data_IF_705765281590
#
_entry.id   IF_705765281590
#
_cell.length_a   1.000
_cell.length_b   1.000
_cell.length_c   1.000
_cell.angle_alpha   90.00
_cell.angle_beta   90.00
_cell.angle_gamma   90.00
#
_symmetry.space_group_name_H-M   'P 1'
#
loop_
_entity.id
_entity.type
_entity.pdbx_description
1 polymer ?
#
# COMPACT_ATOMS: atom_id res chain seq x y z
N UNK A 1 7.90 40.50 30.83
CA UNK A 1 8.09 39.19 29.94
C UNK A 1 6.84 39.81 28.88
N UNK A 2 6.96 40.08 27.47
CA UNK A 2 5.39 40.19 26.88
C UNK A 2 4.86 38.82 26.46
N UNK A 3 4.10 38.48 26.86
CA UNK A 3 3.40 37.48 25.95
C UNK A 3 2.26 37.87 24.85
N UNK A 4 2.28 37.28 23.48
CA UNK A 4 1.01 37.86 22.55
C UNK A 4 -0.05 36.48 22.82
N UNK A 5 -1.45 36.97 22.73
CA UNK A 5 -2.41 35.93 21.89
C UNK A 5 -2.62 35.54 20.97
N UNK A 6 -2.16 34.20 20.56
CA UNK A 6 -2.17 33.73 18.75
C UNK A 6 -3.70 33.76 18.50
N UNK A 7 -3.77 34.22 17.31
CA UNK A 7 -5.15 34.32 17.02
C UNK A 7 -5.76 33.33 16.67
N UNK A 8 -5.37 32.07 16.56
CA UNK A 8 -5.88 30.70 15.80
C UNK A 8 -6.54 30.18 17.26
N UNK A 9 -5.36 29.87 18.71
CA UNK A 9 -5.59 29.09 19.51
C UNK A 9 -5.74 29.95 20.79
N UNK A 10 -5.76 31.25 20.98
CA UNK A 10 -5.69 31.57 21.91
C UNK A 10 -4.67 31.72 23.46
N UNK A 11 -4.18 31.33 22.65
CA UNK A 11 -3.55 30.74 23.93
C UNK A 11 -1.75 31.87 23.99
N UNK A 12 -1.12 31.73 25.69
CA UNK A 12 -0.33 32.47 25.46
C UNK A 12 1.17 32.27 24.78
N UNK A 13 1.69 33.25 24.13
CA UNK A 13 2.67 32.76 23.22
C UNK A 13 3.49 33.92 23.14
N UNK A 14 5.24 33.66 23.58
CA UNK A 14 6.16 34.34 23.59
C UNK A 14 6.63 35.10 22.17
N UNK A 15 6.72 36.56 22.17
CA UNK A 15 6.72 37.45 21.35
C UNK A 15 7.72 37.39 20.34
N UNK A 16 8.61 36.35 20.65
CA UNK A 16 9.88 35.98 19.85
C UNK A 16 9.86 34.43 19.09
N UNK A 17 9.04 34.12 19.49
CA UNK A 17 8.28 32.71 18.96
C UNK A 17 7.69 32.63 17.37
N UNK A 18 8.67 32.22 16.42
CA UNK A 18 8.94 32.37 15.40
C UNK A 18 7.34 31.43 13.86
N UNK A 19 6.77 30.46 15.29
CA UNK A 19 5.33 29.58 15.08
C UNK A 19 4.89 29.64 16.83
N UNK A 20 3.71 29.29 16.86
CA UNK A 20 2.87 29.03 17.83
C UNK A 20 3.00 27.07 18.37
N UNK A 21 3.80 27.17 19.41
CA UNK A 21 3.58 26.23 19.89
C UNK A 21 2.78 25.04 20.21
N UNK A 22 1.78 25.66 20.10
CA UNK A 22 0.32 25.01 20.41
C UNK A 22 -0.76 24.34 19.19
N UNK A 23 -0.42 25.14 17.92
CA UNK A 23 -1.79 24.80 17.22
C UNK A 23 -0.57 24.90 15.54
N UNK A 24 0.67 25.24 15.76
CA UNK A 24 1.70 25.31 14.81
C UNK A 24 1.50 26.80 13.52
N UNK A 25 0.69 27.30 14.24
CA UNK A 25 0.34 28.96 13.70
C UNK A 25 1.44 29.86 13.10
N UNK A 26 2.34 29.75 12.23
CA UNK A 26 3.24 30.74 11.54
C UNK A 26 3.22 32.09 12.05
N UNK A 27 4.13 33.03 12.81
CA UNK A 27 4.05 34.53 13.23
C UNK A 27 4.47 35.02 12.03
N UNK A 28 5.66 34.55 11.19
CA UNK A 28 6.56 34.96 10.42
C UNK A 28 6.15 34.69 9.28
N UNK A 29 6.02 35.03 8.01
CA UNK A 29 5.82 34.97 6.81
C UNK A 29 7.05 34.30 5.95
N UNK A 30 7.66 33.08 5.99
CA UNK A 30 8.67 32.48 5.59
C UNK A 30 9.10 32.58 4.08
N UNK A 31 10.26 33.77 4.43
CA UNK A 31 10.52 34.39 3.04
C UNK A 31 11.64 33.69 2.70
N UNK A 32 11.34 32.35 2.16
CA UNK A 32 11.87 30.90 2.22
C UNK A 32 11.31 30.06 1.24
N UNK A 33 12.22 29.04 0.20
CA UNK A 33 11.43 27.88 -0.12
C UNK A 33 11.57 26.77 0.48
N UNK A 34 11.31 26.33 2.07
CA UNK A 34 11.98 25.63 2.90
C UNK A 34 10.71 24.97 3.34
N UNK A 35 11.08 23.10 3.07
CA UNK A 35 9.97 22.72 3.40
C UNK A 35 10.11 22.22 4.96
N UNK A 36 8.88 23.12 5.40
CA UNK A 36 8.37 23.28 6.83
C UNK A 36 6.62 22.60 6.87
N UNK A 37 6.02 21.84 5.62
CA UNK A 37 4.95 21.45 5.94
C UNK A 37 4.75 19.77 5.74
N UNK A 38 4.48 19.22 6.88
CA UNK A 38 4.20 17.96 6.93
C UNK A 38 2.60 17.60 5.98
N UNK A 39 2.95 18.09 4.74
CA UNK A 39 1.40 17.47 3.30
C UNK A 39 2.04 16.57 3.77
N UNK A 40 0.37 15.78 4.04
CA UNK A 40 -0.09 14.59 4.10
C UNK A 40 -0.73 14.48 2.24
N UNK A 41 0.60 14.70 1.41
CA UNK A 41 -0.11 14.05 -0.25
C UNK A 41 0.37 13.10 -0.31
N UNK A 42 -0.65 12.31 0.28
CA UNK A 42 -0.87 10.85 -0.31
C UNK A 42 -0.69 10.00 0.31
N UNK A 43 -1.27 9.74 1.61
CA UNK A 43 -1.76 8.19 1.60
C UNK A 43 -2.23 7.58 0.68
N UNK A 44 -1.66 7.12 -0.65
CA UNK A 44 -2.20 6.68 -1.83
C UNK A 44 -2.44 5.13 -1.16
N UNK A 45 -3.37 4.96 -0.43
CA UNK A 45 -4.20 3.51 -0.23
C UNK A 45 -4.48 3.67 -1.97
N UNK A 46 -4.16 3.46 -3.17
CA UNK A 46 -4.27 3.32 -4.77
C UNK A 46 -4.97 2.31 -4.49
N UNK A 47 -6.16 2.17 -5.15
CA UNK A 47 -6.84 1.32 -6.04
C UNK A 47 -6.26 -0.27 -6.95
N UNK A 48 -5.04 -0.13 -6.67
CA UNK A 48 -4.22 -0.79 -6.82
C UNK A 48 -4.14 -2.65 -5.96
N UNK A 49 -4.90 -2.27 -5.14
CA UNK A 49 -4.79 -4.12 -4.60
C UNK A 49 -5.76 -4.82 -5.20
N UNK A 50 -6.55 -4.27 -5.92
CA UNK A 50 -7.69 -5.38 -6.21
C UNK A 50 -6.93 -6.36 -7.62
N UNK A 51 -6.02 -5.30 -8.28
CA UNK A 51 -5.37 -5.58 -9.55
C UNK A 51 -3.83 -6.24 -8.80
N UNK A 52 -3.11 -6.21 -7.82
CA UNK A 52 -2.06 -6.90 -7.43
C UNK A 52 -2.33 -8.38 -6.53
N UNK A 53 -3.77 -8.56 -5.79
CA UNK A 53 -4.76 -9.80 -5.63
C UNK A 53 -4.78 -10.89 -6.80
N UNK A 54 -5.79 -10.28 -7.89
CA UNK A 54 -5.69 -10.78 -9.16
C UNK A 54 -4.29 -11.58 -9.73
N UNK A 55 -3.41 -10.26 -9.99
CA UNK A 55 -2.05 -10.67 -10.45
C UNK A 55 -1.72 -11.69 -9.38
N UNK A 56 -1.65 -11.67 -8.19
CA UNK A 56 -0.56 -13.02 -7.30
C UNK A 56 -1.35 -13.90 -7.18
N UNK A 57 -3.05 -14.24 -6.83
CA UNK A 57 -3.94 -15.48 -7.25
C UNK A 57 -3.60 -16.09 -8.91
N UNK A 58 -3.24 -15.30 -9.53
CA UNK A 58 -3.13 -15.79 -11.18
C UNK A 58 -1.90 -16.76 -11.30
N UNK A 59 -0.41 -16.04 -10.84
CA UNK A 59 0.74 -17.08 -10.88
C UNK A 59 0.76 -17.74 -9.63
N UNK A 60 -0.26 -17.93 -8.85
CA UNK A 60 -0.14 -19.54 -7.94
C UNK A 60 -1.51 -20.42 -8.51
N UNK A 61 -2.26 -20.50 -9.55
CA UNK A 61 -2.56 -21.31 -10.14
C UNK A 61 -2.52 -21.74 -10.90
N UNK A 62 -1.45 -21.14 -11.33
CA UNK A 62 -0.89 -21.63 -13.22
C UNK A 62 0.42 -22.78 -12.38
N UNK A 63 0.99 -23.15 -11.52
CA UNK A 63 1.57 -24.28 -11.04
C UNK A 63 1.06 -25.43 -10.75
N UNK A 64 -0.62 -24.79 -9.78
CA UNK A 64 -1.66 -25.96 -9.77
C UNK A 64 -2.36 -26.71 -11.01
N UNK A 65 -2.65 -25.95 -12.02
CA UNK A 65 -3.16 -26.23 -13.19
C UNK A 65 -2.27 -27.12 -13.86
N UNK A 66 -1.08 -26.94 -14.14
CA UNK A 66 -0.07 -27.57 -14.73
C UNK A 66 0.20 -29.19 -13.92
N UNK A 67 0.23 -29.16 -12.52
CA UNK A 67 0.16 -30.60 -11.69
C UNK A 67 -0.99 -31.20 -12.20
N UNK A 68 -2.10 -30.59 -11.62
CA UNK A 68 -3.39 -31.32 -12.32
C UNK A 68 -3.47 -31.70 -13.41
N UNK A 69 -3.05 -31.18 -14.61
CA UNK A 69 -3.13 -31.85 -16.23
C UNK A 69 -2.30 -32.96 -16.00
N UNK A 70 -0.83 -32.72 -15.69
CA UNK A 70 0.61 -33.85 -15.92
C UNK A 70 -0.14 -34.90 -14.99
N UNK A 71 -0.64 -35.26 -14.22
CA UNK A 71 -1.36 -35.73 -13.43
C UNK A 71 -2.09 -36.62 -14.20
N UNK A 72 -3.64 -36.09 -14.47
CA UNK A 72 -4.58 -36.27 -15.91
C UNK A 72 -3.52 -37.35 -16.70
N UNK A 73 -2.57 -36.70 -17.44
CA UNK A 73 -2.48 -37.51 -18.90
C UNK A 73 -1.64 -38.33 -18.30
N UNK A 74 -0.96 -38.69 -16.73
CA UNK A 74 0.03 -39.61 -16.43
C UNK A 74 -1.50 -41.14 -16.14
N UNK A 75 -2.52 -40.63 -15.31
CA UNK A 75 -3.57 -41.36 -15.27
C UNK A 75 -4.32 -41.86 -16.45
N UNK A 76 -4.31 -41.51 -17.46
CA UNK A 76 -5.02 -41.54 -18.52
C UNK A 76 -3.90 -42.51 -19.58
N UNK A 77 -2.68 -42.24 -19.39
CA UNK A 77 -1.87 -43.07 -19.96
C UNK A 77 -1.71 -44.79 -19.64
N UNK A 78 -1.69 -44.50 -18.07
CA UNK A 78 -1.72 -45.50 -17.03
C UNK A 78 -2.98 -46.31 -17.34
N UNK A 79 -3.99 -46.03 -17.49
CA UNK A 79 -5.26 -46.61 -17.36
C UNK A 79 -5.75 -47.06 -19.11
N UNK A 80 -4.76 -46.37 -20.57
CA UNK A 80 -4.74 -47.08 -21.35
C UNK A 80 -4.11 -48.34 -21.80
N UNK A 81 -3.00 -48.48 -20.94
CA UNK A 81 -2.08 -49.93 -20.56
C UNK A 81 -2.52 -50.88 -20.11
N UNK A 82 -3.46 -50.15 -18.88
CA UNK A 82 -4.32 -51.10 -18.24
C UNK A 82 -5.41 -51.92 -19.10
N UNK A 83 -6.08 -50.91 -20.04
CA UNK A 83 -6.93 -51.46 -20.37
C UNK A 83 -7.06 -51.98 -22.25
N UNK A 84 -5.86 -51.93 -22.52
CA UNK A 84 -4.99 -52.15 -23.87
C UNK A 84 -4.16 -53.50 -23.72
N UNK A 85 -4.41 -53.76 -22.66
CA UNK A 85 -3.22 -55.13 -21.68
C UNK A 85 -4.36 -56.08 -22.04
N UNK A 86 -5.60 -55.80 -21.58
CA UNK A 86 -6.54 -57.25 -21.24
C UNK A 86 -7.33 -58.14 -23.14
N UNK A 87 -6.67 -57.26 -24.01
CA UNK A 87 -7.34 -57.72 -24.89
C UNK A 87 -6.00 -58.57 -25.92
N UNK A 88 -5.09 -59.12 -25.56
CA UNK A 88 -4.05 -59.84 -25.91
C UNK A 88 -3.78 -61.53 -25.46
#
# INVERSE_FOLDING_TARGET
MALIDCPECAADVSEHAERCPHCGYPFEEPSGPDKGGVVLTDIDIGFNDWAVILLKAGLAAFPVAIIAVLLYFVLTIAGTALVGGIGG
#
